data_IF_612444754907
#
_entry.id   IF_612444754907
#
_cell.length_a   1.000
_cell.length_b   1.000
_cell.length_c   1.000
_cell.angle_alpha   90.00
_cell.angle_beta   90.00
_cell.angle_gamma   90.00
#
_symmetry.space_group_name_H-M   'P 1'
#
loop_
_entity.id
_entity.type
_entity.pdbx_description
1 polymer ?
#
# COMPACT_ATOMS: atom_id res chain seq x y z
N UNK A 1 0.34 13.90 -3.43
CA UNK A 1 1.00 13.87 -2.20
C UNK A 1 2.12 12.67 -2.45
N UNK A 2 2.86 11.96 -2.25
CA UNK A 2 3.30 10.09 -2.26
C UNK A 2 3.53 9.47 -1.01
N UNK A 3 2.74 8.79 -0.51
CA UNK A 3 1.97 8.41 0.46
C UNK A 3 2.58 6.53 0.53
N UNK A 4 2.95 5.95 1.22
CA UNK A 4 3.87 4.72 1.59
C UNK A 4 3.05 3.94 2.70
N UNK A 5 2.06 3.47 3.05
CA UNK A 5 1.56 2.39 3.57
C UNK A 5 1.96 1.01 4.11
N UNK A 6 3.01 0.78 5.14
CA UNK A 6 3.31 -0.32 5.44
C UNK A 6 2.44 -0.93 6.44
N UNK A 7 1.57 -2.58 5.64
CA UNK A 7 0.50 -3.52 6.37
C UNK A 7 -0.70 -2.88 5.53
N UNK A 8 -1.44 -4.26 4.83
CA UNK A 8 -3.06 -4.17 4.45
C UNK A 8 -3.34 -4.52 5.08
N UNK A 9 -3.49 -4.71 6.28
CA UNK A 9 -4.69 -5.08 7.20
C UNK A 9 -5.74 -4.31 7.41
N UNK A 10 -6.60 -4.26 7.89
CA UNK A 10 -8.14 -3.86 8.15
C UNK A 10 -7.81 -2.62 8.28
N UNK A 11 -7.08 -1.83 9.12
CA UNK A 11 -6.12 -0.77 9.72
C UNK A 11 -5.76 0.12 8.56
N UNK A 12 -4.80 -0.62 7.88
CA UNK A 12 -3.61 -0.12 6.81
C UNK A 12 -4.73 -0.06 5.51
N UNK A 13 -6.05 -0.88 5.76
CA UNK A 13 -6.62 -0.48 3.88
C UNK A 13 -7.55 0.23 4.35
N UNK A 14 -8.31 0.79 5.41
CA UNK A 14 -8.70 2.00 5.48
C UNK A 14 -8.22 2.95 5.90
N UNK A 15 -6.81 3.37 5.66
CA UNK A 15 -6.21 4.30 5.87
C UNK A 15 -5.96 4.51 4.09
N UNK A 16 -5.54 3.79 3.24
CA UNK A 16 -5.38 3.56 2.33
C UNK A 16 -6.80 4.53 1.32
N UNK A 17 -8.07 3.58 1.62
CA UNK A 17 -9.03 3.96 1.21
C UNK A 17 -9.23 5.12 1.42
N UNK A 18 -8.74 6.11 2.53
CA UNK A 18 -9.15 7.10 2.78
C UNK A 18 -8.11 8.30 1.81
N UNK A 19 -6.72 7.75 1.78
CA UNK A 19 -5.77 8.74 1.38
C UNK A 19 -6.04 8.33 -0.44
N UNK A 20 -6.68 7.71 -0.77
CA UNK A 20 -6.76 7.52 -2.19
C UNK A 20 -7.62 8.29 -2.78
N UNK A 21 -8.87 8.53 -1.61
CA UNK A 21 -9.83 8.95 -2.14
C UNK A 21 -10.23 10.69 -2.07
N UNK A 22 -8.99 11.24 -1.24
CA UNK A 22 -8.18 12.52 -1.55
C UNK A 22 -7.18 12.75 -2.33
N UNK A 23 -7.21 11.80 -3.52
CA UNK A 23 -6.15 11.93 -4.36
C UNK A 23 -5.09 12.07 -4.36
N UNK A 24 -4.49 11.09 -3.36
CA UNK A 24 -3.16 11.17 -2.72
C UNK A 24 -2.39 9.97 -3.46
N UNK A 25 -0.83 9.81 -4.56
CA UNK A 25 -0.66 8.65 -4.51
C UNK A 25 -0.30 7.83 -3.74
N UNK A 26 -0.95 6.74 -3.22
CA UNK A 26 -0.57 5.68 -2.50
C UNK A 26 -0.71 3.98 -3.32
N UNK A 27 0.90 4.01 -2.19
CA UNK A 27 1.52 2.48 -2.22
C UNK A 27 1.08 2.18 -1.00
N UNK A 28 0.60 0.66 -1.16
CA UNK A 28 0.32 -0.15 -0.23
C UNK A 28 1.18 -1.27 0.13
N UNK A 29 2.08 -1.54 0.76
CA UNK A 29 3.33 -2.60 1.06
C UNK A 29 3.54 -3.84 2.23
N UNK A 30 3.11 -4.73 1.93
CA UNK A 30 2.79 -6.00 3.15
C UNK A 30 3.44 -7.02 2.40
N UNK A 31 3.91 -7.97 3.69
CA UNK A 31 4.36 -9.48 3.13
C UNK A 31 3.48 -10.18 2.60
N UNK A 32 2.22 -10.13 2.82
CA UNK A 32 1.17 -11.10 2.12
C UNK A 32 0.72 -10.42 1.08
N UNK A 33 1.29 -10.95 0.11
CA UNK A 33 0.50 -11.02 -1.44
C UNK A 33 -1.04 -10.72 -2.03
N UNK A 34 -1.54 -11.71 -0.80
CA UNK A 34 -3.15 -11.52 -1.12
C UNK A 34 -3.46 -10.41 -0.43
N UNK A 35 -3.41 -9.91 0.44
CA UNK A 35 -3.84 -8.71 1.04
C UNK A 35 -3.14 -7.71 0.42
N UNK A 36 -2.11 -7.26 -0.15
CA UNK A 36 -1.76 -6.29 -1.37
C UNK A 36 -2.75 -6.36 -2.65
N UNK A 37 -2.73 -7.59 -2.98
CA UNK A 37 -3.76 -7.98 -4.23
C UNK A 37 -5.29 -7.34 -3.80
N UNK A 38 -6.18 -7.29 -2.55
CA UNK A 38 -7.21 -7.03 -2.13
C UNK A 38 -6.91 -5.35 -2.16
N UNK A 39 -5.96 -5.15 -1.78
CA UNK A 39 -5.61 -3.33 -1.55
C UNK A 39 -6.19 -2.92 -3.17
N UNK A 40 -5.24 -3.36 -3.99
CA UNK A 40 -5.16 -2.91 -5.78
C UNK A 40 -6.36 -3.60 -6.21
N UNK A 41 -6.74 -4.25 -5.88
CA UNK A 41 -8.09 -4.25 -6.67
C UNK A 41 -9.57 -3.78 -6.49
N UNK A 42 -9.16 -3.45 -5.17
CA UNK A 42 -10.62 -2.27 -4.37
C UNK A 42 -10.24 -1.11 -4.69
N UNK A 43 -9.14 -0.54 -4.56
CA UNK A 43 -8.78 1.03 -4.25
C UNK A 43 -7.99 1.39 -5.52
N UNK A 44 -7.55 2.93 -5.61
CA UNK A 44 -6.71 3.09 -6.47
C UNK A 44 -5.82 3.35 -6.39
N UNK A 45 -4.75 2.48 -5.71
CA UNK A 45 -3.48 2.37 -5.13
C UNK A 45 -2.82 1.72 -5.92
N UNK A 46 -1.28 1.67 -5.94
CA UNK A 46 -0.29 0.47 -5.68
C UNK A 46 0.34 -0.25 -5.16
N UNK A 47 0.46 -1.48 -5.12
CA UNK A 47 1.11 -2.63 -4.27
C UNK A 47 2.31 -3.12 -4.53
N UNK A 48 3.09 -3.32 -2.93
CA UNK A 48 4.29 -4.01 -3.47
C UNK A 48 4.63 -4.76 -2.33
N UNK A 49 4.47 -6.45 -2.57
CA UNK A 49 4.65 -7.38 -1.76
C UNK A 49 5.87 -7.81 -1.34
N UNK A 50 6.31 -7.30 -0.15
CA UNK A 50 7.64 -7.51 0.25
C UNK A 50 7.42 -6.87 2.41
N UNK A 51 8.57 -7.12 2.27
CA UNK A 51 9.10 -6.90 3.77
C UNK A 51 9.22 -5.12 3.47
N UNK A 52 8.42 -4.13 4.02
CA UNK A 52 8.36 -2.53 3.90
C UNK A 52 10.02 -2.21 4.99
N UNK A 53 10.57 -2.99 5.56
CA UNK A 53 12.03 -2.83 6.20
C UNK A 53 13.06 -2.95 5.47
N UNK A 54 12.74 -3.09 3.73
CA UNK A 54 14.13 -3.92 3.35
C UNK A 54 14.03 -2.05 2.33
N UNK A 55 15.20 -1.60 2.36
CA UNK A 55 15.45 -0.39 1.62
C UNK A 55 14.80 -0.65 0.29
N UNK A 56 15.27 -1.98 -0.79
CA UNK A 56 15.04 -2.09 -2.04
C UNK A 56 13.62 -2.00 -2.12
N UNK A 57 12.80 -2.69 -1.47
CA UNK A 57 11.45 -2.66 -1.34
C UNK A 57 10.83 -1.16 -1.44
N UNK A 58 11.23 0.00 -0.19
CA UNK A 58 10.43 1.17 -0.20
C UNK A 58 11.24 2.01 -1.52
N UNK A 59 12.08 1.09 -1.85
CA UNK A 59 12.26 2.34 -3.14
C UNK A 59 11.29 2.02 -4.26
N UNK A 60 11.24 1.01 -4.49
CA UNK A 60 10.28 0.47 -5.80
C UNK A 60 9.05 0.71 -5.27
N UNK A 61 8.71 1.34 -4.06
CA UNK A 61 7.30 1.45 -3.61
C UNK A 61 6.77 3.69 -3.85
N UNK A 62 7.60 3.80 -3.87
CA UNK A 62 8.01 5.30 -3.92
C UNK A 62 8.98 6.03 -4.00
#
# INVERSE_FOLDING_TARGET
>A
MKVIICGAGQVGWQIARHLSNERNDVTVVDSDPDLVRRATDSLDVQGVAGYASYPNILDRAG
#
